data_IF_038658232457
#
_entry.id   IF_038658232457
#
_cell.length_a   1.000
_cell.length_b   1.000
_cell.length_c   1.000
_cell.angle_alpha   90.00
_cell.angle_beta   90.00
_cell.angle_gamma   90.00
#
_symmetry.space_group_name_H-M   'P 1'
#
loop_
_entity.id
_entity.type
_entity.pdbx_description
1 polymer ?
#
# COMPACT_ATOMS: atom_id res chain seq x y z
N UNK A 1 -13.35 -5.48 10.38
CA UNK A 1 -14.22 -5.08 10.12
C UNK A 1 -15.68 -4.90 11.18
N UNK A 2 -16.05 -6.25 11.50
CA UNK A 2 -17.02 -5.88 12.76
C UNK A 2 -16.56 -5.78 14.27
N UNK A 3 -15.07 -6.68 14.54
CA UNK A 3 -14.49 -6.33 16.11
C UNK A 3 -14.28 -4.99 16.09
N UNK A 4 -13.97 -4.40 15.10
CA UNK A 4 -13.40 -2.94 14.97
C UNK A 4 -14.43 -2.00 15.13
N UNK A 5 -15.79 -2.43 14.92
CA UNK A 5 -17.07 -1.68 14.64
C UNK A 5 -17.28 -0.85 13.90
N UNK A 6 -16.80 -1.08 12.81
CA UNK A 6 -17.00 -0.31 10.81
C UNK A 6 -18.60 -0.24 10.99
N UNK A 7 -18.98 0.97 10.54
CA UNK A 7 -20.52 0.58 9.82
C UNK A 7 -21.11 -0.54 9.39
N UNK A 8 -22.21 -1.23 10.01
CA UNK A 8 -22.71 -2.44 9.73
C UNK A 8 -23.42 -2.17 8.19
N UNK A 9 -23.35 -1.61 7.16
CA UNK A 9 -23.91 -1.77 6.30
C UNK A 9 -23.25 -2.74 5.30
N UNK A 10 -23.79 -3.47 4.52
CA UNK A 10 -23.88 -4.45 3.96
C UNK A 10 -22.71 -4.36 2.92
N UNK A 11 -22.83 -2.63 1.97
CA UNK A 11 -22.39 -1.86 1.19
C UNK A 11 -21.09 -2.23 1.46
N UNK A 12 -20.49 -1.46 2.63
CA UNK A 12 -19.37 -0.91 3.65
C UNK A 12 -18.73 -2.02 3.60
N UNK A 13 -18.84 -3.16 3.98
CA UNK A 13 -18.39 -4.46 3.92
C UNK A 13 -17.57 -4.81 2.88
N UNK A 14 -18.69 -4.92 1.93
CA UNK A 14 -18.37 -5.48 0.77
C UNK A 14 -17.14 -4.84 -0.52
N UNK A 15 -17.25 -3.50 0.26
CA UNK A 15 -16.28 -2.23 -0.27
C UNK A 15 -15.05 -2.53 0.01
N UNK A 16 -15.00 -2.54 1.70
CA UNK A 16 -13.72 -2.76 2.64
C UNK A 16 -13.58 -4.09 1.76
N UNK A 17 -13.99 -5.01 1.71
CA UNK A 17 -13.28 -6.51 0.94
C UNK A 17 -13.01 -6.94 -0.59
N UNK A 18 -13.23 -5.67 -0.98
CA UNK A 18 -12.87 -5.44 -2.53
C UNK A 18 -11.55 -4.79 -2.11
N UNK A 19 -11.37 -3.21 -1.52
CA UNK A 19 -10.33 -2.65 -1.58
C UNK A 19 -9.36 -3.65 -0.78
N UNK A 20 -9.55 -4.09 0.29
CA UNK A 20 -8.27 -5.41 0.79
C UNK A 20 -7.75 -6.43 -0.47
N UNK A 21 -8.22 -6.63 -1.44
CA UNK A 21 -8.70 -7.91 -2.55
C UNK A 21 -7.95 -7.01 -3.51
N UNK A 22 -8.05 -6.04 -3.74
CA UNK A 22 -6.82 -5.17 -4.77
C UNK A 22 -5.75 -4.60 -4.03
N UNK A 23 -6.08 -4.77 -2.94
CA UNK A 23 -4.21 -4.02 -2.60
C UNK A 23 -3.49 -5.12 -2.66
N UNK A 24 -4.29 -6.64 -1.81
CA UNK A 24 -3.26 -7.75 -2.02
C UNK A 24 -2.93 -8.34 -3.11
N UNK A 25 -3.84 -8.36 -4.38
CA UNK A 25 -3.17 -8.48 -6.12
C UNK A 25 -2.25 -8.00 -6.44
N UNK A 26 -2.28 -6.52 -6.24
CA UNK A 26 -1.28 -5.23 -6.38
C UNK A 26 0.31 -5.78 -5.44
N UNK A 27 0.08 -6.08 -4.28
CA UNK A 27 1.07 -6.18 -3.40
C UNK A 27 1.96 -7.69 -4.08
N UNK A 28 1.18 -8.53 -5.02
CA UNK A 28 1.27 -10.02 -5.23
C UNK A 28 2.18 -9.38 -6.27
N UNK A 29 1.83 -8.95 -7.11
CA UNK A 29 2.30 -8.70 -8.43
C UNK A 29 3.45 -7.91 -8.28
N UNK A 30 3.87 -7.05 -7.55
CA UNK A 30 4.64 -6.01 -7.09
C UNK A 30 6.00 -7.15 -6.37
N UNK A 31 5.45 -8.02 -5.57
CA UNK A 31 6.68 -9.08 -5.04
C UNK A 31 7.24 -9.95 -6.45
N UNK A 32 6.39 -10.52 -7.17
CA UNK A 32 6.28 -11.14 -8.30
C UNK A 32 7.47 -10.53 -9.25
N UNK A 33 7.54 -9.53 -9.47
CA UNK A 33 7.90 -8.52 -10.25
C UNK A 33 9.70 -7.96 -9.88
N UNK A 34 9.42 -7.77 -8.57
CA UNK A 34 11.12 -7.41 -7.78
C UNK A 34 11.57 -8.94 -8.20
N UNK A 35 10.89 -9.84 -8.00
CA UNK A 35 11.45 -10.87 -7.45
C UNK A 35 11.63 -11.93 -9.11
N UNK A 36 11.35 -11.58 -10.28
CA UNK A 36 12.27 -11.97 -11.33
C UNK A 36 13.20 -11.15 -12.01
N UNK A 37 13.63 -9.51 -11.16
CA UNK A 37 14.47 -9.08 -11.39
C UNK A 37 15.31 -9.69 -10.63
N UNK A 38 15.38 -10.37 -9.68
CA UNK A 38 16.28 -10.30 -8.04
C UNK A 38 17.35 -11.37 -8.83
N UNK A 39 18.19 -11.97 -8.35
CA UNK A 39 19.59 -12.70 -9.05
C UNK A 39 19.22 -13.70 -7.92
N UNK A 40 18.67 -13.67 -6.45
CA UNK A 40 18.51 -14.45 -5.51
C UNK A 40 17.53 -14.27 -4.47
N UNK A 41 17.00 -15.01 -3.75
CA UNK A 41 15.61 -14.77 -3.07
C UNK A 41 16.02 -13.85 -1.94
N UNK A 42 16.91 -14.22 -1.05
CA UNK A 42 17.27 -13.18 -0.32
C UNK A 42 17.45 -11.81 -0.65
N UNK A 43 18.00 -11.52 -1.45
CA UNK A 43 18.04 -10.38 -2.35
C UNK A 43 16.72 -9.49 -2.44
N UNK A 44 15.92 -10.69 -3.14
CA UNK A 44 14.54 -10.21 -3.82
C UNK A 44 13.81 -9.58 -2.57
N UNK A 45 13.14 -10.55 -1.21
CA UNK A 45 13.34 -10.58 0.16
C UNK A 45 13.64 -8.92 0.19
N UNK A 46 15.01 -9.00 1.04
CA UNK A 46 15.23 -7.61 1.13
C UNK A 46 14.96 -6.19 0.34
N UNK A 47 14.74 -6.32 -0.80
CA UNK A 47 14.54 -5.45 -1.37
C UNK A 47 13.39 -5.22 -1.48
N UNK A 48 12.28 -6.07 -1.60
CA UNK A 48 10.82 -5.95 -1.27
C UNK A 48 10.64 -5.21 0.02
N UNK A 49 11.23 -5.46 1.30
CA UNK A 49 10.91 -5.14 2.43
C UNK A 49 11.26 -3.38 2.36
N UNK A 50 12.45 -3.18 1.80
CA UNK A 50 12.78 -1.89 1.78
C UNK A 50 12.07 -1.10 0.93
N UNK A 51 11.24 -1.56 -0.25
CA UNK A 51 10.18 -0.18 -0.98
C UNK A 51 9.13 -0.19 0.16
N UNK A 52 9.02 -1.47 0.68
CA UNK A 52 7.41 -1.48 1.24
C UNK A 52 7.70 -0.78 2.68
N UNK A 53 8.57 -1.04 3.35
CA UNK A 53 8.92 0.30 4.36
C UNK A 53 8.93 2.36 3.99
N UNK A 54 9.49 2.33 2.58
CA UNK A 54 9.84 3.51 2.06
C UNK A 54 7.86 3.52 1.64
N UNK A 55 7.73 2.96 1.23
CA UNK A 55 5.98 3.32 0.64
C UNK A 55 5.16 3.34 1.64
N UNK A 56 5.09 2.98 2.62
CA UNK A 56 4.12 3.23 4.06
C UNK A 56 4.51 3.79 4.66
N UNK A 57 6.26 4.78 4.54
CA UNK A 57 6.26 6.36 5.07
C UNK A 57 5.90 7.38 4.32
N UNK A 58 6.02 7.20 2.84
CA UNK A 58 5.49 8.08 2.12
C UNK A 58 3.79 8.09 1.56
N UNK A 59 3.46 7.42 2.45
CA UNK A 59 1.71 6.78 1.86
C UNK A 59 0.64 7.74 2.97
N UNK A 60 1.47 9.04 3.04
CA UNK A 60 0.69 10.02 4.03
C UNK A 60 0.01 10.05 5.20
N UNK A 61 -0.18 8.77 5.77
CA UNK A 61 -0.18 8.31 7.38
C UNK A 61 0.93 9.04 8.11
N UNK A 62 2.17 8.56 8.26
CA UNK A 62 3.91 9.33 8.69
C UNK A 62 4.31 10.51 8.61
N UNK A 63 4.17 10.98 7.18
CA UNK A 63 4.89 12.17 6.34
C UNK A 63 3.36 12.94 5.52
N UNK A 64 2.69 14.06 6.14
CA UNK A 64 1.81 14.76 5.37
C UNK A 64 2.63 15.68 4.53
N UNK A 65 1.49 15.38 3.03
CA UNK A 65 2.19 15.43 1.69
C UNK A 65 2.72 17.00 1.25
N UNK A 66 2.28 17.97 2.53
CA UNK A 66 2.02 18.92 2.50
C UNK A 66 4.20 19.46 3.05
N UNK A 67 4.78 18.63 4.19
CA UNK A 67 6.07 18.59 4.07
C UNK A 67 6.73 17.83 2.91
N UNK A 68 6.29 17.09 2.44
CA UNK A 68 7.15 16.40 1.49
C UNK A 68 8.20 17.47 0.69
N UNK A 69 9.47 17.30 0.08
CA UNK A 69 9.67 18.17 -0.74
C UNK A 69 9.53 17.49 -2.13
N UNK A 70 9.27 18.94 -3.45
CA UNK A 70 8.90 18.15 -4.89
C UNK A 70 9.46 16.98 -5.17
N UNK A 71 10.58 17.15 -5.40
CA UNK A 71 11.40 15.63 -5.96
C UNK A 71 10.59 14.12 -5.20
N UNK A 72 10.71 14.23 -3.76
CA UNK A 72 10.23 13.19 -3.06
C UNK A 72 8.32 12.74 -3.19
N UNK A 73 7.87 13.72 -4.31
CA UNK A 73 6.44 13.53 -4.39
C UNK A 73 6.14 12.49 -5.36
N UNK A 74 7.30 12.08 -6.27
CA UNK A 74 6.84 10.68 -7.41
C UNK A 74 6.51 9.78 -6.24
N UNK A 75 7.26 9.30 -5.16
CA UNK A 75 7.22 8.19 -4.59
C UNK A 75 6.18 8.36 -3.53
N UNK A 76 5.17 9.42 -3.19
CA UNK A 76 4.12 9.62 -2.71
C UNK A 76 2.89 9.25 -3.52
N UNK A 77 2.85 9.71 -4.82
CA UNK A 77 2.09 9.12 -5.74
C UNK A 77 2.39 7.93 -6.20
N UNK A 78 3.32 7.09 -6.11
CA UNK A 78 4.25 5.80 -6.41
C UNK A 78 3.72 4.70 -5.61
N UNK A 79 3.38 5.19 -4.12
CA UNK A 79 2.75 4.31 -3.05
C UNK A 79 1.59 4.02 -2.72
N UNK A 80 1.32 2.40 -3.14
CA UNK A 80 0.16 1.66 -3.24
C UNK A 80 -0.80 1.63 -2.04
N UNK A 81 0.20 1.82 -0.93
CA UNK A 81 -0.24 2.41 0.62
C UNK A 81 -1.54 3.15 0.75
N UNK A 82 -1.27 4.63 -0.22
CA UNK A 82 -1.53 5.72 -0.23
C UNK A 82 -3.23 5.38 -0.65
N UNK A 83 -3.16 4.98 -1.84
CA UNK A 83 -4.69 4.31 -2.72
C UNK A 83 -5.74 3.63 -1.71
N UNK A 84 -5.14 2.98 -0.86
CA UNK A 84 -5.67 1.93 0.14
C UNK A 84 -6.24 2.71 1.12
N UNK A 85 -5.41 3.45 1.50
CA UNK A 85 -5.63 4.10 3.09
C UNK A 85 -7.36 5.19 2.48
N UNK A 86 -6.69 5.91 1.23
CA UNK A 86 -7.51 6.94 1.17
C UNK A 86 -8.89 6.19 0.69
N UNK A 87 -9.07 5.65 -0.27
CA UNK A 87 -10.56 4.43 -0.63
C UNK A 87 -11.05 3.86 1.10
N UNK A 88 -10.12 3.63 1.88
CA UNK A 88 -10.55 2.80 3.18
C UNK A 88 -11.81 3.92 4.01
N UNK A 89 -11.44 5.57 3.55
CA UNK A 89 -11.44 6.86 4.26
C UNK A 89 -12.65 7.43 3.91
N UNK A 90 -13.32 6.67 2.68
CA UNK A 90 -13.99 7.46 1.75
C UNK A 90 -15.48 6.11 2.73
#
# INVERSE_FOLDING_TARGET
YFLVGLCPSWQAFAYFVLVIWIIVIMANSFVLFLSSLAPNYIAGTSLVSILLAAFFLFSGYFISKESLPKYWLFMYYFSMYRYALDALLI
#
